data_IF_746109526458
#
_entry.id   IF_746109526458
#
_cell.length_a   1.000
_cell.length_b   1.000
_cell.length_c   1.000
_cell.angle_alpha   90.00
_cell.angle_beta   90.00
_cell.angle_gamma   90.00
#
_symmetry.space_group_name_H-M   'P 1'
#
loop_
_entity.id
_entity.type
_entity.pdbx_description
1 polymer ?
#
# COMPACT_ATOMS: atom_id res chain seq x y z
N UNK A 1 -46.32 -25.59 46.43
CA UNK A 1 -46.13 -23.97 45.79
C UNK A 1 -45.01 -23.97 45.52
N UNK A 2 -45.17 -23.71 44.26
CA UNK A 2 -44.01 -23.57 43.29
C UNK A 2 -44.23 -22.35 42.65
N UNK A 3 -42.62 -21.18 42.01
CA UNK A 3 -43.06 -20.45 42.28
C UNK A 3 -42.12 -20.23 40.37
N UNK A 4 -43.02 -19.48 39.22
CA UNK A 4 -42.19 -20.24 37.90
C UNK A 4 -41.11 -18.69 37.74
N UNK A 5 -40.11 -18.95 37.91
CA UNK A 5 -38.56 -18.03 37.33
C UNK A 5 -38.94 -17.80 36.22
N UNK A 6 -39.27 -16.10 36.37
CA UNK A 6 -39.39 -15.41 34.64
C UNK A 6 -37.55 -15.56 34.29
N UNK A 7 -37.42 -16.46 33.19
CA UNK A 7 -36.18 -16.14 31.83
C UNK A 7 -36.11 -14.66 31.73
N UNK A 8 -35.43 -13.77 32.05
CA UNK A 8 -35.17 -12.54 31.46
C UNK A 8 -34.69 -12.63 29.90
N UNK A 9 -35.22 -11.92 29.17
CA UNK A 9 -34.53 -12.33 28.01
C UNK A 9 -33.47 -11.35 27.65
N UNK A 10 -32.16 -11.73 27.46
CA UNK A 10 -31.31 -10.91 27.16
C UNK A 10 -31.87 -9.85 25.78
N UNK A 11 -31.79 -9.04 26.17
CA UNK A 11 -31.40 -7.78 25.02
C UNK A 11 -30.59 -8.22 23.78
N UNK A 12 -30.98 -7.42 23.13
CA UNK A 12 -29.82 -7.48 21.76
C UNK A 12 -29.15 -6.08 21.78
N UNK A 13 -27.66 -6.29 21.51
CA UNK A 13 -27.02 -5.07 21.37
C UNK A 13 -27.36 -3.81 20.95
N UNK A 14 -27.86 -3.06 21.48
CA UNK A 14 -28.55 -2.06 20.76
C UNK A 14 -27.21 -1.35 19.49
N UNK A 15 -27.37 -1.47 18.34
CA UNK A 15 -26.09 -0.88 17.86
C UNK A 15 -26.47 0.90 17.57
N UNK A 16 -25.10 1.35 18.26
CA UNK A 16 -24.95 2.60 17.66
C UNK A 16 -25.60 3.10 16.40
N UNK A 17 -25.74 4.07 16.47
CA UNK A 17 -25.73 4.75 15.14
C UNK A 17 -24.87 4.23 13.96
N UNK A 18 -24.56 3.89 12.80
CA UNK A 18 -23.68 3.46 11.77
C UNK A 18 -22.47 4.56 11.61
N UNK A 19 -21.21 3.80 11.81
CA UNK A 19 -20.35 5.00 11.90
C UNK A 19 -20.09 4.90 10.18
N UNK A 20 -20.04 6.75 9.85
CA UNK A 20 -19.65 7.14 8.85
C UNK A 20 -18.33 6.99 8.53
N UNK A 21 -17.70 6.68 7.13
CA UNK A 21 -16.64 6.07 6.35
C UNK A 21 -16.56 7.19 5.26
N UNK A 22 -15.70 8.49 5.54
CA UNK A 22 -15.54 9.65 4.13
C UNK A 22 -14.53 9.48 3.55
N UNK A 23 -14.35 9.08 2.14
CA UNK A 23 -13.40 8.63 1.42
C UNK A 23 -13.25 9.74 0.17
N UNK A 24 -12.06 10.00 -0.14
CA UNK A 24 -11.53 10.42 -0.98
C UNK A 24 -11.08 9.75 -2.45
N UNK A 25 -11.86 9.51 -3.62
CA UNK A 25 -11.49 8.57 -4.17
C UNK A 25 -10.47 9.62 -5.55
N UNK A 26 -9.44 8.91 -5.96
CA UNK A 26 -8.84 9.75 -7.06
C UNK A 26 -8.56 8.25 -7.98
N UNK A 27 -10.00 8.00 -8.81
CA UNK A 27 -9.52 6.83 -9.77
C UNK A 27 -8.41 7.71 -10.57
N UNK A 28 -8.32 8.30 -10.99
CA UNK A 28 -6.82 8.73 -11.64
C UNK A 28 -7.14 8.48 -13.38
N UNK A 29 -6.12 7.94 -13.86
CA UNK A 29 -6.05 7.63 -15.32
C UNK A 29 -6.01 6.20 -15.70
N UNK A 30 -5.97 5.82 -16.91
CA UNK A 30 -6.09 4.33 -17.40
C UNK A 30 -7.29 3.45 -16.48
N UNK A 31 -6.73 2.12 -16.39
CA UNK A 31 -7.65 1.53 -16.16
C UNK A 31 -7.79 1.55 -14.55
N UNK A 32 -7.33 2.65 -13.82
CA UNK A 32 -7.38 3.28 -12.44
C UNK A 32 -9.01 3.47 -12.32
N UNK A 33 -9.34 4.02 -13.19
CA UNK A 33 -10.95 4.32 -13.41
C UNK A 33 -11.48 3.06 -13.17
N UNK A 34 -11.38 1.61 -14.16
CA UNK A 34 -11.67 0.49 -13.89
C UNK A 34 -11.97 -0.29 -12.45
N UNK A 35 -10.31 -0.38 -12.17
CA UNK A 35 -10.65 -1.10 -11.28
C UNK A 35 -10.94 -0.28 -9.67
N UNK A 36 -10.66 0.70 -9.68
CA UNK A 36 -11.21 1.84 -8.22
C UNK A 36 -13.04 1.59 -8.16
N UNK A 37 -13.64 1.65 -9.81
CA UNK A 37 -15.30 0.87 -9.31
C UNK A 37 -15.27 -0.23 -9.03
N UNK A 38 -14.45 -1.30 -9.32
CA UNK A 38 -14.75 -2.34 -8.51
C UNK A 38 -14.60 -2.44 -7.00
N UNK A 39 -13.31 -1.65 -6.91
CA UNK A 39 -13.35 -1.73 -5.28
C UNK A 39 -14.71 -0.94 -4.23
N UNK A 40 -14.68 0.18 -5.18
CA UNK A 40 -16.00 0.95 -4.40
C UNK A 40 -16.99 -0.42 -4.83
N UNK A 41 -17.42 -1.29 -5.41
CA UNK A 41 -18.42 -2.17 -5.51
C UNK A 41 -18.21 -2.90 -4.37
N UNK A 42 -17.42 -3.59 -4.41
CA UNK A 42 -16.98 -4.31 -3.00
C UNK A 42 -17.29 -3.85 -1.52
N UNK A 43 -16.77 -2.51 -1.55
CA UNK A 43 -16.94 -1.31 -0.18
C UNK A 43 -18.27 -1.18 -0.11
N UNK A 44 -19.35 -1.40 -1.05
CA UNK A 44 -20.41 -1.16 -0.46
C UNK A 44 -21.35 -2.00 -0.53
N UNK A 45 -20.90 -3.04 -1.36
CA UNK A 45 -21.71 -4.37 -0.71
C UNK A 45 -21.27 -5.06 0.92
N UNK A 46 -20.26 -4.49 1.43
CA UNK A 46 -20.29 -5.34 2.06
C UNK A 46 -20.03 -3.76 3.42
N UNK A 47 -20.48 -2.76 3.41
CA UNK A 47 -21.22 -1.91 4.27
C UNK A 47 -21.81 -1.90 4.93
N UNK A 48 -23.31 -2.78 5.09
CA UNK A 48 -24.14 -3.17 5.58
C UNK A 48 -23.93 -4.08 6.73
N UNK A 49 -23.03 -4.88 6.31
CA UNK A 49 -22.45 -6.04 7.05
C UNK A 49 -21.14 -5.58 8.29
N UNK A 50 -20.43 -4.70 7.81
CA UNK A 50 -19.64 -3.86 8.61
C UNK A 50 -20.33 -2.76 9.57
N UNK A 51 -21.75 -2.46 9.27
CA UNK A 51 -22.53 -1.59 10.13
C UNK A 51 -21.91 0.33 10.00
N UNK A 52 -21.63 0.18 8.45
CA UNK A 52 -20.82 1.45 7.89
C UNK A 52 -21.73 1.89 7.48
N UNK A 53 -21.76 3.31 7.20
CA UNK A 53 -22.66 4.30 5.71
C UNK A 53 -21.10 5.22 5.36
N UNK A 54 -21.23 4.60 3.69
CA UNK A 54 -19.78 4.97 2.86
C UNK A 54 -20.79 6.22 2.27
N UNK A 55 -19.25 7.42 2.53
CA UNK A 55 -19.57 8.66 1.99
C UNK A 55 -18.46 8.86 0.97
N UNK A 56 -18.41 8.65 -0.41
CA UNK A 56 -16.84 9.08 -1.26
C UNK A 56 -17.52 10.38 -1.89
N UNK A 57 -16.02 11.07 -2.18
CA UNK A 57 -16.35 12.24 -3.64
C UNK A 57 -15.33 11.85 -4.17
N UNK A 58 -15.09 11.94 -5.26
CA UNK A 58 -14.30 11.78 -6.09
C UNK A 58 -13.52 13.36 -6.70
N UNK A 59 -12.12 12.82 -6.77
CA UNK A 59 -11.16 13.93 -6.94
C UNK A 59 -10.63 14.33 -8.57
N UNK A 60 -10.46 14.63 -9.75
CA UNK A 60 -10.16 14.82 -10.75
C UNK A 60 -9.00 14.85 -10.49
N UNK A 61 -8.00 13.88 -10.17
CA UNK A 61 -6.49 14.55 -10.34
C UNK A 61 -5.70 13.04 -11.48
N UNK A 62 -4.83 13.62 -12.37
CA UNK A 62 -4.50 12.88 -13.18
C UNK A 62 -3.99 13.44 -14.80
N UNK A 63 -3.77 13.01 -15.64
CA UNK A 63 -3.51 12.99 -17.10
C UNK A 63 -4.32 13.99 -17.43
N UNK A 64 -5.65 13.84 -17.51
CA UNK A 64 -7.05 14.68 -18.22
C UNK A 64 -6.87 15.62 -17.20
N UNK A 65 -6.67 16.22 -16.14
CA UNK A 65 -6.88 17.52 -15.97
C UNK A 65 -5.66 17.88 -16.40
N UNK A 66 -4.52 17.31 -16.29
CA UNK A 66 -3.25 18.32 -16.34
C UNK A 66 -3.43 18.54 -18.04
N UNK A 67 -3.70 17.65 -19.15
CA UNK A 67 -3.79 17.95 -20.19
C UNK A 67 -4.91 18.92 -20.47
N UNK A 68 -5.89 19.05 -19.63
CA UNK A 68 -6.78 20.21 -20.19
C UNK A 68 -6.79 21.79 -19.68
N UNK A 69 -6.22 21.61 -18.31
CA UNK A 69 -5.64 22.95 -17.53
C UNK A 69 -4.40 23.18 -17.25
N UNK A 70 -3.52 22.64 -17.59
CA UNK A 70 -2.45 22.17 -17.12
C UNK A 70 -2.28 22.32 -15.48
N UNK A 71 -3.19 22.07 -14.67
CA UNK A 71 -3.06 22.22 -13.32
C UNK A 71 -2.71 20.40 -12.66
N UNK A 72 -2.13 20.52 -11.99
CA UNK A 72 -1.45 19.22 -11.21
C UNK A 72 -2.13 19.11 -9.83
N UNK A 73 -1.41 18.76 -8.59
CA UNK A 73 -1.70 19.00 -6.70
C UNK A 73 -1.72 20.31 -6.49
N UNK A 74 -2.99 20.47 -6.29
CA UNK A 74 -3.09 22.28 -5.65
C UNK A 74 -3.30 22.22 -4.25
N UNK A 75 -3.08 23.58 -3.77
CA UNK A 75 -3.00 23.53 -2.33
C UNK A 75 -4.52 23.15 -1.56
N UNK A 76 -5.61 24.12 -2.28
CA UNK A 76 -6.71 23.59 -1.90
C UNK A 76 -7.95 22.45 -2.31
N UNK A 77 -6.81 21.89 -3.26
CA UNK A 77 -6.98 20.43 -3.36
C UNK A 77 -6.52 19.36 -2.27
N UNK A 78 -5.31 19.80 -1.40
CA UNK A 78 -4.75 18.98 -0.52
C UNK A 78 -5.50 19.52 1.10
N UNK A 79 -6.17 21.03 0.74
CA UNK A 79 -6.81 21.31 2.14
C UNK A 79 -8.30 20.23 2.28
N UNK A 80 -8.89 20.22 0.73
CA UNK A 80 -9.84 19.29 0.78
C UNK A 80 -9.67 18.02 1.45
N UNK A 81 -9.02 17.09 0.90
CA UNK A 81 -8.37 15.95 1.20
C UNK A 81 -8.45 15.70 2.16
N UNK A 82 -7.84 16.40 3.37
CA UNK A 82 -7.57 16.50 4.81
C UNK A 82 -8.71 16.09 5.34
N UNK A 83 -9.72 16.84 4.80
CA UNK A 83 -11.13 16.21 5.38
C UNK A 83 -11.75 15.38 5.24
N UNK A 84 -11.37 13.88 4.74
CA UNK A 84 -11.54 12.66 4.59
C UNK A 84 -10.93 11.59 5.89
N UNK A 85 -11.33 10.37 6.02
CA UNK A 85 -11.05 9.27 6.70
C UNK A 85 -9.89 8.96 5.61
N UNK A 86 -9.77 8.77 5.01
CA UNK A 86 -8.82 7.97 4.03
C UNK A 86 -8.96 8.08 2.23
N UNK A 87 -7.69 8.06 1.76
CA UNK A 87 -7.86 8.21 0.37
C UNK A 87 -7.65 6.53 -0.03
N UNK A 88 -8.63 6.48 -1.52
CA UNK A 88 -8.72 5.56 -2.93
C UNK A 88 -7.84 5.72 -3.82
N UNK A 89 -6.89 5.50 -4.32
CA UNK A 89 -6.34 6.07 -5.43
C UNK A 89 -6.34 4.59 -6.78
N UNK A 90 -6.83 4.88 -7.40
CA UNK A 90 -6.27 3.95 -8.26
C UNK A 90 -4.91 4.01 -9.66
N UNK A 91 -5.06 4.71 -9.86
CA UNK A 91 -3.49 4.75 -10.71
C UNK A 91 -3.19 6.09 -11.59
N UNK A 92 -2.30 6.44 -12.00
CA UNK A 92 -1.91 8.08 -12.41
C UNK A 92 -0.72 7.78 -13.46
N UNK A 93 -0.70 8.07 -14.67
CA UNK A 93 0.35 7.99 -15.37
C UNK A 93 -0.31 7.87 -16.98
N UNK A 94 -0.26 8.77 -17.95
CA UNK A 94 -0.52 8.82 -19.17
C UNK A 94 0.48 9.05 -20.20
N UNK A 95 0.78 8.12 -21.49
CA UNK A 95 1.83 8.27 -22.12
C UNK A 95 1.81 9.60 -22.76
N UNK A 96 0.43 10.04 -23.08
CA UNK A 96 1.15 11.89 -23.66
C UNK A 96 1.01 12.78 -22.20
N UNK A 97 1.36 12.29 -21.42
CA UNK A 97 2.50 13.75 -20.55
C UNK A 97 3.55 12.59 -20.25
N UNK A 98 4.49 14.03 -20.29
CA UNK A 98 5.84 13.55 -20.38
C UNK A 98 6.12 13.09 -18.99
N UNK A 99 6.86 11.73 -18.97
CA UNK A 99 7.12 11.25 -17.77
C UNK A 99 7.45 11.84 -17.14
N UNK A 100 7.61 11.59 -15.43
CA UNK A 100 8.02 12.08 -14.33
C UNK A 100 6.79 13.28 -14.12
N UNK A 101 6.12 14.17 -15.00
CA UNK A 101 5.37 14.83 -14.63
C UNK A 101 4.06 14.63 -13.37
N UNK A 102 3.63 13.75 -13.69
CA UNK A 102 2.25 13.67 -12.67
C UNK A 102 3.01 12.85 -11.61
N UNK A 103 3.83 11.90 -11.39
CA UNK A 103 4.75 11.67 -10.47
C UNK A 103 5.31 12.52 -9.28
N UNK A 104 5.79 13.60 -9.55
CA UNK A 104 6.24 15.06 -8.99
C UNK A 104 5.39 15.87 -8.36
N UNK A 105 4.24 15.85 -9.90
CA UNK A 105 3.46 17.27 -9.65
C UNK A 105 1.69 16.35 -8.96
N UNK A 106 1.97 15.28 -8.39
CA UNK A 106 0.49 14.76 -7.86
C UNK A 106 1.22 14.03 -6.77
N UNK A 107 1.47 12.36 -7.02
CA UNK A 107 1.16 11.47 -5.99
C UNK A 107 2.36 12.36 -4.95
N UNK A 108 3.84 12.39 -5.68
CA UNK A 108 4.98 12.56 -4.63
C UNK A 108 4.47 14.05 -3.72
N UNK A 109 3.83 15.13 -4.08
CA UNK A 109 3.39 16.19 -3.03
C UNK A 109 2.30 15.69 -2.15
N UNK A 110 1.70 14.85 -2.82
CA UNK A 110 0.49 14.43 -1.95
C UNK A 110 0.76 13.71 -0.98
N UNK A 111 2.26 12.52 -1.03
CA UNK A 111 2.43 11.92 0.37
C UNK A 111 3.33 13.10 0.88
N UNK A 112 4.04 13.98 0.68
CA UNK A 112 4.85 14.42 1.91
C UNK A 112 3.69 15.79 2.32
N UNK A 113 2.76 16.19 1.34
CA UNK A 113 1.97 17.10 2.28
C UNK A 113 0.76 16.29 3.50
N UNK A 114 0.86 15.34 2.96
CA UNK A 114 -0.18 14.20 4.32
C UNK A 114 1.07 13.68 4.85
N UNK A 115 2.04 13.95 4.65
CA UNK A 115 2.90 13.20 5.59
C UNK A 115 3.39 11.28 6.09
N UNK A 116 3.05 10.89 4.74
CA UNK A 116 2.82 9.11 4.44
C UNK A 116 4.11 8.80 4.42
N UNK A 117 5.09 9.10 5.27
CA UNK A 117 6.05 8.35 5.58
C UNK A 117 6.67 6.86 6.10
N UNK A 118 5.10 5.92 5.64
CA UNK A 118 5.28 4.32 6.17
C UNK A 118 4.33 4.03 4.63
N UNK A 119 5.19 4.22 3.39
CA UNK A 119 4.80 3.24 2.43
C UNK A 119 4.65 1.34 2.35
N UNK A 120 3.82 0.88 2.70
CA UNK A 120 3.11 -0.37 3.44
C UNK A 120 3.51 -0.68 2.50
N UNK A 121 4.11 -2.12 1.90
CA UNK A 121 4.27 -3.63 0.65
C UNK A 121 3.84 -4.48 1.27
N UNK A 122 2.50 -5.61 1.53
CA UNK A 122 2.34 -6.79 1.73
C UNK A 122 2.37 -7.68 0.58
N UNK A 123 3.86 -8.51 0.95
CA UNK A 123 4.25 -9.23 -0.55
C UNK A 123 3.66 -10.67 0.08
N UNK A 124 2.82 -11.28 -0.76
CA UNK A 124 1.91 -12.35 -0.07
C UNK A 124 1.56 -13.48 -1.61
N UNK A 125 1.97 -14.97 -1.62
CA UNK A 125 1.09 -15.20 -2.73
C UNK A 125 -0.01 -16.58 -2.33
N UNK A 126 -1.27 -16.28 -2.43
CA UNK A 126 -2.59 -16.70 -2.45
C UNK A 126 -2.56 -18.04 -2.61
N UNK A 127 -3.01 -18.68 -2.27
CA UNK A 127 -3.75 -20.36 -2.41
C UNK A 127 -3.98 -20.18 -4.15
N UNK A 128 -4.04 -20.84 -5.14
CA UNK A 128 -4.82 -21.18 -6.00
C UNK A 128 -3.87 -20.36 -7.12
N UNK A 129 -2.78 -19.49 -6.91
CA UNK A 129 -2.11 -18.20 -7.55
C UNK A 129 -0.54 -19.09 -7.86
N UNK A 130 -0.28 -19.37 -9.27
CA UNK A 130 1.30 -19.51 -9.61
C UNK A 130 2.11 -18.68 -9.38
N UNK A 131 3.17 -18.62 -8.20
CA UNK A 131 4.15 -17.90 -8.45
C UNK A 131 5.24 -18.47 -9.49
N UNK A 132 6.68 -17.51 -9.44
CA UNK A 132 7.26 -17.60 -10.19
C UNK A 132 8.84 -18.80 -9.77
N UNK A 133 7.69 -18.86 -8.47
CA UNK A 133 9.27 -20.09 -7.46
C UNK A 133 9.07 -21.08 -7.63
N UNK A 134 10.15 -22.40 -8.02
CA UNK A 134 9.70 -23.89 -8.06
C UNK A 134 9.96 -24.17 -6.30
N UNK A 135 8.83 -24.61 -6.00
CA UNK A 135 8.66 -25.28 -4.51
C UNK A 135 8.31 -24.15 -3.57
N UNK A 136 8.12 -23.07 -4.42
CA UNK A 136 7.23 -21.83 -2.68
C UNK A 136 6.05 -21.69 -3.00
N UNK A 137 5.17 -21.91 -2.02
CA UNK A 137 3.52 -21.53 -1.93
C UNK A 137 3.44 -20.48 -0.85
N UNK A 138 2.06 -20.56 -0.84
CA UNK A 138 1.90 -19.34 0.54
C UNK A 138 2.20 -19.60 1.85
N UNK A 139 2.78 -20.49 2.16
CA UNK A 139 2.99 -20.75 3.34
C UNK A 139 4.74 -20.24 3.30
N UNK A 140 5.56 -20.24 2.29
CA UNK A 140 7.03 -19.44 2.34
C UNK A 140 6.96 -17.95 2.07
N UNK A 141 5.84 -17.60 1.10
CA UNK A 141 6.18 -16.03 0.51
C UNK A 141 4.23 -15.59 1.23
N UNK A 142 5.05 -14.51 2.52
CA UNK A 142 4.05 -13.77 3.49
C UNK A 142 5.17 -12.99 4.07
N UNK A 143 5.58 -11.68 3.71
CA UNK A 143 5.88 -10.71 4.84
C UNK A 143 5.41 -9.51 4.09
N UNK A 144 5.95 -8.38 5.20
CA UNK A 144 5.45 -6.84 4.91
C UNK A 144 6.76 -6.00 3.96
N UNK A 145 6.99 -5.18 3.66
CA UNK A 145 7.72 -4.23 3.31
C UNK A 145 7.54 -2.98 4.02
N UNK A 146 8.24 -2.51 4.89
CA UNK A 146 7.82 -1.17 5.58
C UNK A 146 8.95 0.03 4.65
N UNK A 147 8.83 0.43 3.33
CA UNK A 147 9.57 1.46 2.86
C UNK A 147 9.45 2.47 3.27
N UNK A 148 10.16 3.72 3.64
CA UNK A 148 10.68 4.77 4.10
C UNK A 148 9.93 5.58 2.94
N UNK A 149 9.12 6.56 3.22
CA UNK A 149 7.83 7.14 1.96
C UNK A 149 8.29 8.53 1.52
N UNK A 150 8.83 9.30 2.35
CA UNK A 150 9.45 10.66 2.52
C UNK A 150 10.50 11.29 2.27
N UNK A 151 11.89 10.46 2.06
CA UNK A 151 13.18 10.98 2.32
C UNK A 151 13.90 10.05 1.08
N UNK A 152 14.85 10.31 1.56
CA UNK A 152 16.11 9.18 0.11
C UNK A 152 16.02 10.59 -1.00
N UNK A 153 16.34 9.59 -2.15
CA UNK A 153 16.32 10.63 -3.68
C UNK A 153 15.25 11.15 -4.12
N UNK A 154 13.93 10.35 -3.85
CA UNK A 154 12.71 10.75 -3.93
C UNK A 154 12.28 12.67 -2.93
N UNK A 155 13.02 12.51 -2.22
CA UNK A 155 13.05 14.44 -2.27
C UNK A 155 13.62 15.50 -2.80
N UNK A 156 13.73 14.62 -3.92
CA UNK A 156 14.16 15.67 -5.43
C UNK A 156 15.36 16.86 -5.08
N UNK A 157 16.29 16.28 -4.14
CA UNK A 157 17.16 17.57 -3.54
C UNK A 157 18.50 17.00 -5.21
N UNK A 158 18.86 17.91 -5.46
CA UNK A 158 19.51 17.59 -6.34
C UNK A 158 20.03 18.84 -7.79
N UNK A 159 20.80 18.69 -8.78
CA UNK A 159 20.48 19.57 -9.70
C UNK A 159 21.61 18.73 -11.04
N UNK A 160 21.77 20.12 -11.94
CA UNK A 160 22.49 19.81 -13.20
C UNK A 160 22.98 21.02 -13.42
N UNK A 161 24.93 20.87 -13.44
CA UNK A 161 25.43 22.32 -13.78
C UNK A 161 25.87 21.98 -15.54
N UNK A 162 26.02 22.90 -16.10
CA UNK A 162 26.59 22.62 -17.61
C UNK A 162 25.47 21.70 -18.68
N UNK A 163 24.72 21.96 -18.30
CA UNK A 163 23.21 20.62 -18.90
C UNK A 163 23.68 20.77 -20.45
N UNK A 164 23.98 19.38 -20.97
CA UNK A 164 23.93 19.05 -22.54
C UNK A 164 25.21 19.35 -23.28
N UNK A 165 26.43 19.66 -22.32
CA UNK A 165 27.97 19.53 -22.52
C UNK A 165 28.15 18.18 -22.45
N UNK A 166 29.80 18.32 -22.57
CA UNK A 166 30.81 17.43 -22.29
C UNK A 166 31.08 17.17 -21.11
N UNK A 167 30.94 17.65 -20.62
CA UNK A 167 31.54 18.59 -19.13
C UNK A 167 29.77 18.80 -18.29
N UNK A 168 28.92 18.15 -18.08
CA UNK A 168 27.57 18.17 -17.59
C UNK A 168 28.17 17.20 -16.19
N UNK A 169 27.12 18.17 -15.27
CA UNK A 169 27.80 16.95 -14.33
C UNK A 169 25.70 16.80 -13.10
N UNK A 170 25.49 15.87 -13.29
CA UNK A 170 24.54 15.71 -12.29
C UNK A 170 24.65 14.97 -11.02
N UNK A 171 23.72 15.53 -10.50
CA UNK A 171 23.71 15.07 -9.02
C UNK A 171 21.92 14.71 -8.13
N UNK A 172 22.07 13.79 -7.81
CA UNK A 172 21.15 13.06 -6.89
C UNK A 172 21.23 13.38 -5.23
N UNK A 173 20.67 13.61 -4.65
CA UNK A 173 20.82 13.48 -2.91
C UNK A 173 19.95 12.53 -2.36
N UNK A 174 20.47 11.80 -1.72
CA UNK A 174 19.70 10.85 -0.57
C UNK A 174 19.82 11.27 0.50
N UNK A 175 18.51 11.92 0.99
CA UNK A 175 18.00 12.64 2.51
C UNK A 175 17.81 11.72 3.13
N UNK A 176 18.23 11.79 4.52
CA UNK A 176 18.39 10.74 5.47
C UNK A 176 18.04 11.01 6.83
N UNK A 177 17.40 11.31 7.85
CA UNK A 177 17.26 12.13 9.03
C UNK A 177 17.21 10.97 9.78
N UNK A 178 17.98 11.26 10.79
CA UNK A 178 17.49 10.15 12.29
C UNK A 178 15.81 10.14 12.87
N UNK A 179 15.17 11.42 12.34
CA UNK A 179 13.84 11.80 12.40
C UNK A 179 12.96 10.56 11.49
N UNK A 180 13.49 10.60 10.46
CA UNK A 180 12.43 9.77 9.63
C UNK A 180 12.91 8.55 9.52
N UNK A 181 13.92 7.68 9.82
CA UNK A 181 14.48 6.22 10.18
C UNK A 181 13.99 5.99 11.40
N UNK A 182 13.95 6.58 12.23
CA UNK A 182 12.41 6.23 13.56
C UNK A 182 11.74 6.42 13.13
N UNK A 183 10.93 7.00 12.56
CA UNK A 183 9.35 7.08 12.41
C UNK A 183 10.01 5.61 11.75
N UNK A 184 9.99 5.12 10.87
CA UNK A 184 9.55 4.13 9.56
C UNK A 184 10.36 3.07 10.65
N UNK A 185 11.04 2.78 10.93
CA UNK A 185 11.89 1.87 12.35
C UNK A 185 10.63 1.28 13.17
N UNK A 186 10.00 2.23 14.02
CA UNK A 186 9.62 1.78 14.82
C UNK A 186 7.86 1.11 14.30
N UNK A 187 7.49 1.57 13.39
CA UNK A 187 6.49 1.19 12.53
C UNK A 187 6.71 -0.16 12.22
N UNK A 188 8.00 -0.45 11.53
CA UNK A 188 8.45 -1.90 11.62
C UNK A 188 7.83 -2.62 12.22
N UNK A 189 8.79 -2.47 13.77
CA UNK A 189 8.90 -3.09 14.76
C UNK A 189 7.27 -3.11 15.43
N UNK A 190 6.48 -2.22 15.50
CA UNK A 190 4.98 -2.59 15.97
C UNK A 190 4.29 -3.75 14.95
N UNK A 191 4.62 -3.60 13.94
CA UNK A 191 3.66 -4.58 12.83
C UNK A 191 4.45 -6.20 13.26
N UNK A 192 5.48 -5.98 13.42
CA UNK A 192 6.32 -7.53 13.73
C UNK A 192 5.85 -8.02 15.20
N UNK A 193 5.17 -7.34 15.77
CA UNK A 193 5.03 -7.39 17.12
C UNK A 193 3.48 -7.87 17.08
N UNK A 194 2.72 -8.14 16.04
CA UNK A 194 1.47 -8.60 15.68
C UNK A 194 1.98 -9.34 14.24
N UNK A 195 2.78 -9.66 14.12
CA UNK A 195 3.18 -11.06 12.91
C UNK A 195 4.03 -11.96 13.69
N UNK A 196 5.24 -12.15 12.83
CA UNK A 196 6.16 -13.75 13.31
C UNK A 196 7.11 -13.16 14.28
N UNK A 197 7.15 -11.85 14.44
CA UNK A 197 8.25 -11.11 15.64
C UNK A 197 9.39 -11.14 14.98
N UNK A 198 9.46 -10.98 13.93
CA UNK A 198 11.22 -10.51 13.03
C UNK A 198 10.98 -9.39 12.14
N UNK A 199 12.03 -8.48 12.64
CA UNK A 199 12.52 -7.44 11.73
C UNK A 199 13.78 -7.12 11.10
N UNK A 200 13.86 -7.14 9.56
CA UNK A 200 15.13 -7.01 8.74
C UNK A 200 15.28 -5.69 7.97
N UNK A 201 15.99 -5.10 8.49
CA UNK A 201 16.73 -3.72 8.17
C UNK A 201 17.77 -4.57 6.84
N UNK A 202 17.31 -3.46 5.93
CA UNK A 202 17.59 -3.56 4.26
C UNK A 202 18.00 -2.52 3.96
N UNK A 203 19.51 -2.43 4.07
CA UNK A 203 20.10 -1.24 3.71
C UNK A 203 21.69 -1.39 2.79
N UNK A 204 22.52 -0.62 2.32
CA UNK A 204 23.79 -0.65 1.83
C UNK A 204 24.92 -0.16 2.82
N UNK A 205 25.03 -0.67 3.86
CA UNK A 205 25.84 0.45 4.96
C UNK A 205 27.52 0.40 4.63
N UNK A 206 27.98 -0.46 3.69
CA UNK A 206 29.51 -0.79 3.24
C UNK A 206 29.55 0.07 2.46
N UNK A 207 28.71 0.94 1.56
CA UNK A 207 28.88 2.02 0.43
C UNK A 207 28.45 3.10 0.90
N UNK A 208 26.76 3.14 1.03
CA UNK A 208 26.12 4.39 2.01
C UNK A 208 26.39 4.68 3.16
N UNK A 209 27.86 5.14 3.76
CA UNK A 209 28.48 5.11 5.15
C UNK A 209 27.77 5.82 5.67
N UNK A 210 26.98 7.11 5.59
CA UNK A 210 27.20 8.38 6.22
C UNK A 210 25.47 7.82 6.89
N UNK A 211 24.41 7.87 5.43
CA UNK A 211 23.11 7.44 5.51
C UNK A 211 22.87 5.64 6.59
N UNK A 212 23.66 4.49 5.58
CA UNK A 212 23.73 3.54 6.82
C UNK A 212 24.18 3.79 7.78
N UNK A 213 25.60 4.39 8.72
CA UNK A 213 25.12 4.24 9.66
C UNK A 213 24.11 5.45 10.77
N UNK A 214 23.15 5.98 10.06
CA UNK A 214 22.53 6.42 10.76
C UNK A 214 21.37 5.33 11.10
N UNK A 215 20.86 4.58 9.72
CA UNK A 215 20.03 3.72 9.64
C UNK A 215 20.23 2.34 10.49
N UNK A 216 21.44 2.47 10.52
CA UNK A 216 22.19 1.07 11.52
C UNK A 216 21.89 1.46 13.10
N UNK A 217 22.80 2.38 13.44
CA UNK A 217 22.23 3.10 14.96
C UNK A 217 20.90 2.94 15.38
N UNK A 218 20.38 3.86 14.70
CA UNK A 218 18.74 4.11 15.05
C UNK A 218 17.76 2.77 14.96
N UNK A 219 18.35 1.88 13.80
CA UNK A 219 17.59 0.60 14.15
C UNK A 219 18.17 -0.48 15.50
N UNK A 220 19.22 0.03 15.87
CA UNK A 220 19.62 -0.71 17.13
C UNK A 220 19.14 -0.45 18.29
N UNK A 221 18.66 1.06 18.37
CA UNK A 221 18.70 1.77 19.50
C UNK A 221 16.67 1.46 19.97
N UNK A 222 16.48 1.29 18.09
CA UNK A 222 14.78 0.93 18.65
C UNK A 222 14.39 -0.65 19.30
N UNK A 223 15.54 -1.64 18.43
CA UNK A 223 15.56 -2.55 19.01
C UNK A 223 15.58 -3.25 20.14
N UNK A 224 16.96 -1.86 21.17
CA UNK A 224 16.89 -2.21 22.14
C UNK A 224 15.34 -2.48 23.22
N UNK A 225 14.42 -1.51 22.73
CA UNK A 225 12.85 -1.45 23.41
C UNK A 225 12.45 -2.53 22.98
N UNK A 226 12.83 -3.13 22.17
CA UNK A 226 11.44 -4.45 21.39
C UNK A 226 12.54 -5.86 22.08
N UNK A 227 13.18 -6.47 22.77
CA UNK A 227 13.66 -7.45 23.11
C UNK A 227 13.20 -8.28 22.40
N UNK A 228 12.13 -8.40 22.49
CA UNK A 228 10.98 -9.92 22.17
C UNK A 228 10.93 -10.02 20.20
N UNK A 229 11.95 -9.34 19.82
CA UNK A 229 11.43 -9.41 18.84
C UNK A 229 12.84 -9.54 17.50
N UNK A 230 12.99 -10.81 16.74
CA UNK A 230 14.25 -10.89 16.14
C UNK A 230 14.62 -9.68 15.43
N UNK A 231 15.80 -9.49 15.48
CA UNK A 231 17.02 -8.52 14.71
C UNK A 231 17.36 -8.98 13.53
N UNK A 232 17.21 -8.78 12.21
CA UNK A 232 18.95 -9.32 10.93
C UNK A 232 18.71 -7.74 10.05
N UNK A 233 20.01 -7.59 9.91
CA UNK A 233 20.51 -7.01 9.02
C UNK A 233 20.86 -7.47 7.46
N UNK A 234 20.77 -7.25 6.44
CA UNK A 234 20.98 -7.60 5.15
C UNK A 234 21.30 -6.40 4.31
N UNK A 235 22.74 -6.71 3.28
CA UNK A 235 22.98 -5.73 1.71
C UNK A 235 21.49 -5.98 1.26
N UNK A 236 21.30 -5.12 0.23
CA UNK A 236 20.23 -4.54 -0.27
C UNK A 236 20.02 -5.98 -1.79
N UNK A 237 21.25 -5.95 -2.23
CA UNK A 237 21.62 -7.01 -2.68
C UNK A 237 21.87 -8.24 -2.42
N UNK A 238 22.14 -9.16 -1.17
CA UNK A 238 21.62 -9.97 -0.65
C UNK A 238 20.32 -10.35 -0.29
N UNK A 239 19.56 -9.28 -0.02
CA UNK A 239 18.41 -9.15 0.27
C UNK A 239 17.06 -9.69 -0.65
N UNK A 240 18.13 -9.01 -1.64
CA UNK A 240 17.18 -8.94 -3.43
C UNK A 240 17.09 -10.48 -3.92
N UNK A 241 18.71 -11.38 -3.52
CA UNK A 241 18.96 -12.78 -3.79
C UNK A 241 17.57 -13.71 -2.63
N UNK A 242 17.68 -13.27 -1.48
CA UNK A 242 16.88 -14.08 -0.54
C UNK A 242 15.25 -13.95 -0.56
N UNK A 243 14.79 -12.63 -1.54
CA UNK A 243 13.47 -12.35 -1.83
C UNK A 243 12.99 -13.86 -3.12
N UNK A 244 14.03 -14.44 -3.64
CA UNK A 244 13.92 -15.06 -4.69
C UNK A 244 13.96 -16.56 -4.23
N UNK A 245 15.05 -16.71 -3.05
CA UNK A 245 15.98 -17.93 -2.96
C UNK A 245 15.18 -18.43 -1.58
N UNK A 246 14.62 -17.68 -0.49
CA UNK A 246 14.76 -17.85 0.77
C UNK A 246 13.46 -16.92 1.07
N UNK A 247 12.04 -16.56 0.80
CA UNK A 247 11.60 -15.68 0.58
C UNK A 247 11.20 -15.51 2.72
N UNK A 248 10.65 -17.32 2.59
CA UNK A 248 10.00 -17.37 3.95
C UNK A 248 10.92 -17.26 5.70
N UNK A 249 12.36 -16.49 5.63
CA UNK A 249 13.02 -15.82 6.20
C UNK A 249 12.71 -14.49 6.76
N UNK A 250 11.59 -13.88 6.17
CA UNK A 250 11.62 -12.44 5.83
C UNK A 250 10.18 -12.35 6.84
N UNK A 251 9.61 -11.66 7.35
CA UNK A 251 8.53 -11.28 8.73
C UNK A 251 8.20 -9.71 8.16
N UNK A 252 8.92 -9.13 8.59
CA UNK A 252 8.82 -7.59 8.38
C UNK A 252 10.30 -7.05 7.20
N UNK A 253 10.64 -6.27 6.71
CA UNK A 253 11.58 -5.64 6.40
C UNK A 253 11.11 -4.28 6.43
N UNK A 254 12.19 -3.47 7.15
CA UNK A 254 12.36 -2.02 6.64
C UNK A 254 13.54 -1.63 6.31
N UNK A 255 13.54 -0.63 5.25
CA UNK A 255 14.50 -0.14 4.33
C UNK A 255 14.30 1.15 3.95
N UNK A 256 15.25 1.93 2.92
CA UNK A 256 14.68 3.23 2.60
C UNK A 256 14.33 3.27 1.35
N UNK A 257 13.67 4.70 0.95
CA UNK A 257 12.91 4.95 -0.30
C UNK A 257 13.53 4.17 -1.50
N UNK A 258 14.41 4.49 -1.69
CA UNK A 258 14.94 3.48 -3.37
C UNK A 258 14.92 2.02 -2.58
N UNK A 259 15.29 1.39 -2.05
CA UNK A 259 15.37 -0.28 -1.86
C UNK A 259 14.36 -0.47 -1.88
N UNK A 260 13.24 0.21 -1.14
CA UNK A 260 11.98 -0.34 -1.21
C UNK A 260 11.10 -0.41 -2.57
N UNK A 261 11.73 0.31 -3.05
CA UNK A 261 10.81 0.44 -4.31
C UNK A 261 11.45 -0.45 -5.08
N UNK A 262 12.25 -0.86 -5.16
CA UNK A 262 13.01 -1.70 -5.90
C UNK A 262 12.83 -3.48 -5.70
N UNK A 263 13.05 -3.76 -4.53
CA UNK A 263 12.38 -4.90 -3.68
C UNK A 263 11.13 -4.83 -3.68
N UNK A 264 10.21 -4.24 -3.54
CA UNK A 264 8.65 -4.15 -3.90
C UNK A 264 8.47 -4.79 -4.77
N UNK A 265 9.14 -4.29 -6.34
CA UNK A 265 9.10 -5.05 -7.08
C UNK A 265 8.89 -6.52 -7.53
N UNK A 266 9.83 -7.00 -6.80
CA UNK A 266 10.52 -8.18 -6.98
C UNK A 266 9.24 -8.76 -6.18
N UNK A 267 9.34 -8.04 -4.94
CA UNK A 267 8.23 -8.97 -3.99
C UNK A 267 6.91 -8.97 -4.72
N UNK A 268 6.08 -7.91 -5.57
CA UNK A 268 5.29 -8.22 -6.60
C UNK A 268 5.15 -9.14 -7.35
N UNK A 269 6.36 -9.99 -8.08
CA UNK A 269 6.90 -10.56 -9.02
C UNK A 269 6.57 -11.70 -8.41
N UNK A 270 7.08 -12.42 -7.53
CA UNK A 270 7.19 -13.40 -6.63
C UNK A 270 5.50 -13.71 -5.61
N UNK A 271 4.84 -12.86 -5.08
CA UNK A 271 3.55 -12.96 -4.90
C UNK A 271 2.46 -13.25 -5.76
N UNK A 272 2.81 -13.39 -6.83
CA UNK A 272 1.66 -13.70 -8.33
C UNK A 272 1.82 -12.12 -9.63
N UNK A 273 1.79 -11.68 -9.02
CA UNK A 273 2.39 -10.09 -10.36
C UNK A 273 2.06 -9.22 -9.99
N UNK A 274 2.27 -8.30 -10.64
CA UNK A 274 1.83 -6.74 -9.97
C UNK A 274 0.29 -6.40 -9.99
N UNK A 275 -0.71 -7.49 -10.31
CA UNK A 275 -2.42 -7.15 -10.34
C UNK A 275 -2.70 -7.40 -9.10
N UNK A 276 -1.69 -8.68 -8.54
CA UNK A 276 -2.24 -8.83 -6.93
C UNK A 276 -1.77 -7.90 -5.72
N UNK A 277 -0.86 -6.65 -6.09
CA UNK A 277 0.02 -5.96 -5.26
C UNK A 277 -0.45 -4.97 -5.28
N UNK A 278 -0.92 -4.85 -3.50
CA UNK A 278 -1.43 -3.94 -2.59
C UNK A 278 -0.85 -3.32 -2.46
N UNK A 279 -0.57 -1.71 -1.84
CA UNK A 279 0.22 -0.52 -1.50
C UNK A 279 -0.58 0.01 -0.50
N UNK A 280 -0.37 0.68 0.72
CA UNK A 280 -0.62 2.21 1.52
C UNK A 280 0.38 2.92 1.76
N UNK A 281 -0.20 3.93 1.38
CA UNK A 281 1.11 5.23 2.32
C UNK A 281 0.38 6.07 3.10
N UNK A 282 1.29 5.39 4.31
CA UNK A 282 0.29 5.50 5.59
C UNK A 282 1.20 6.94 6.55
N UNK A 283 0.07 7.78 6.91
CA UNK A 283 0.29 8.56 8.53
C UNK A 283 -0.70 7.60 9.37
N UNK A 284 1.10 6.98 10.09
CA UNK A 284 0.24 6.01 11.58
C UNK A 284 0.09 7.40 11.95
N UNK A 285 0.17 8.35 12.49
CA UNK A 285 -0.56 8.90 14.01
C UNK A 285 -2.17 9.35 13.12
N UNK A 286 -2.37 9.10 12.08
CA UNK A 286 -3.94 9.52 11.58
C UNK A 286 -3.75 11.04 11.57
N UNK A 287 -3.07 11.82 11.71
CA UNK A 287 -3.30 13.09 11.86
C UNK A 287 -3.99 13.99 10.14
N UNK A 288 -3.32 12.98 9.23
CA UNK A 288 -3.62 13.42 7.60
C UNK A 288 -4.20 11.70 7.35
N UNK A 289 -5.34 11.67 6.29
CA UNK A 289 -5.91 10.43 5.25
C UNK A 289 -4.91 9.66 5.05
N UNK A 290 -4.38 8.61 5.07
CA UNK A 290 -3.71 7.93 4.22
C UNK A 290 -4.40 7.41 3.07
N UNK A 291 -3.14 7.06 2.07
CA UNK A 291 -3.75 7.00 0.97
C UNK A 291 -3.40 5.38 0.65
N UNK A 292 -4.17 4.47 -0.08
CA UNK A 292 -4.19 3.57 -0.62
C UNK A 292 -4.29 3.58 -1.77
N UNK A 293 -3.52 2.28 -2.89
CA UNK A 293 -3.45 2.24 -4.16
C UNK A 293 -3.07 0.89 -4.64
N UNK A 294 -3.38 0.44 -5.64
CA UNK A 294 -2.60 -0.96 -6.45
C UNK A 294 -1.23 -0.51 -6.49
N UNK A 295 -0.38 -1.47 -6.58
CA UNK A 295 1.16 -0.69 -6.89
C UNK A 295 1.47 -0.99 -9.28
N UNK A 296 0.29 -1.66 -9.17
CA UNK A 296 0.07 -1.36 -10.80
C UNK A 296 0.10 0.03 -11.14
N UNK A 297 0.58 0.04 -12.62
CA UNK A 297 0.49 1.57 -13.00
C UNK A 297 -1.05 1.96 -13.99
N UNK A 298 -1.15 2.49 -14.60
CA UNK A 298 -2.37 3.30 -15.65
C UNK A 298 -2.68 2.27 -16.72
N UNK A 299 -1.81 1.55 -17.14
CA UNK A 299 -2.56 0.77 -18.52
C UNK A 299 -3.17 0.62 -19.45
N UNK A 300 -2.69 2.09 -19.98
CA UNK A 300 -3.80 2.51 -20.71
C UNK A 300 -4.16 2.23 -22.04
N UNK A 301 -3.03 0.83 -22.35
CA UNK A 301 -3.98 -0.14 -24.06
C UNK A 301 -4.56 -1.19 -23.77
N UNK A 302 -4.89 -1.09 -22.36
CA UNK A 302 -6.06 -1.84 -21.81
C UNK A 302 -7.28 -1.06 -21.08
N UNK A 303 -7.19 0.27 -20.41
CA UNK A 303 -8.19 1.01 -20.10
C UNK A 303 -9.31 0.49 -20.63
N UNK A 304 -10.70 0.63 -20.03
CA UNK A 304 -12.00 0.44 -20.57
C UNK A 304 -12.52 -0.90 -21.24
N UNK A 305 -11.36 -1.73 -21.33
CA UNK A 305 -11.22 -2.95 -21.80
C UNK A 305 -11.92 -4.18 -21.52
N UNK A 306 -12.14 -3.60 -19.95
CA UNK A 306 -12.66 -4.49 -18.88
C UNK A 306 -12.00 -5.80 -19.08
N UNK A 307 -10.76 -5.76 -18.82
CA UNK A 307 -9.54 -6.81 -18.74
C UNK A 307 -8.44 -6.97 -17.59
N UNK A 308 -8.34 -5.36 -16.98
CA UNK A 308 -7.88 -5.72 -16.00
C UNK A 308 -8.29 -5.76 -14.51
N UNK A 309 -7.07 -6.60 -13.89
CA UNK A 309 -8.00 -7.35 -12.81
C UNK A 309 -7.71 -6.58 -11.62
N UNK A 310 -9.15 -6.04 -10.93
CA UNK A 310 -9.10 -5.00 -9.96
C UNK A 310 -8.74 -6.04 -8.51
N UNK A 311 -8.23 -6.50 -8.40
CA UNK A 311 -7.67 -7.61 -6.90
C UNK A 311 -6.84 -7.15 -6.21
N UNK A 312 -5.80 -6.31 -7.14
CA UNK A 312 -4.84 -5.20 -6.36
C UNK A 312 -6.03 -3.97 -5.57
N UNK A 313 -6.60 -3.01 -6.47
CA UNK A 313 -7.22 -2.59 -5.83
C UNK A 313 -8.16 -2.86 -4.93
N UNK A 314 -8.79 -3.89 -4.85
CA UNK A 314 -9.64 -4.61 -3.45
C UNK A 314 -8.67 -4.84 -2.07
N UNK A 315 -7.34 -5.41 -2.50
CA UNK A 315 -6.55 -5.63 -1.58
C UNK A 315 -6.15 -4.06 -0.84
N UNK A 316 -6.02 -3.38 -1.93
CA UNK A 316 -5.61 -1.87 -1.00
C UNK A 316 -7.16 -1.07 0.06
N UNK A 317 -8.26 -1.65 -1.01
CA UNK A 317 -9.46 -1.54 0.33
C UNK A 317 -8.95 -1.93 1.28
N UNK A 318 -8.70 -3.07 1.10
CA UNK A 318 -8.72 -3.94 2.64
C UNK A 318 -7.42 -3.51 3.77
N UNK A 319 -6.75 -3.02 3.20
CA UNK A 319 -5.39 -2.39 3.74
C UNK A 319 -6.30 -1.17 4.44
N UNK A 320 -6.73 -0.25 3.54
CA UNK A 320 -7.48 1.01 4.29
C UNK A 320 -8.82 0.55 5.15
N UNK A 321 -9.17 -0.42 5.20
CA UNK A 321 -10.39 -1.00 6.31
C UNK A 321 -9.80 -1.20 7.40
N UNK A 322 -8.53 -1.75 7.30
CA UNK A 322 -7.80 -2.63 8.60
C UNK A 322 -7.45 -0.84 9.53
N UNK A 323 -6.77 0.00 8.41
CA UNK A 323 -6.13 1.14 8.92
C UNK A 323 -7.23 1.96 9.66
N UNK A 324 -8.39 1.95 8.78
CA UNK A 324 -9.49 3.31 10.15
C UNK A 324 -9.81 2.60 10.67
N UNK A 325 -9.54 1.49 11.34
CA UNK A 325 -9.94 0.68 12.72
C UNK A 325 -11.51 -0.72 12.04
N UNK A 326 -11.34 -0.60 11.02
CA UNK A 326 -12.52 -1.88 10.72
C UNK A 326 -11.70 -3.41 9.96
N UNK A 327 -11.05 -3.95 11.43
CA UNK A 327 -9.79 -4.99 10.69
C UNK A 327 -10.87 -6.08 10.49
N UNK A 328 -12.23 -6.50 11.35
CA UNK A 328 -12.63 -7.59 10.69
C UNK A 328 -13.32 -7.51 9.49
N UNK A 329 -13.72 -6.18 8.30
CA UNK A 329 -14.50 -6.11 7.33
C UNK A 329 -12.63 -6.14 6.66
N UNK A 330 -11.35 -5.34 6.64
CA UNK A 330 -10.62 -5.68 5.90
C UNK A 330 -10.31 -7.28 6.27
N UNK A 331 -10.43 -8.37 7.05
CA UNK A 331 -10.15 -9.85 7.20
C UNK A 331 -10.97 -10.51 6.10
N UNK A 332 -12.17 -10.10 6.06
CA UNK A 332 -13.69 -10.77 5.70
C UNK A 332 -13.08 -10.01 3.71
N UNK A 333 -12.84 -9.22 3.76
CA UNK A 333 -12.18 -8.74 1.88
C UNK A 333 -11.36 -9.47 1.56
N UNK A 334 -10.40 -9.59 2.10
CA UNK A 334 -9.40 -10.67 2.45
C UNK A 334 -9.30 -12.02 2.29
N UNK A 335 -10.38 -12.45 2.81
CA UNK A 335 -10.65 -13.84 2.73
C UNK A 335 -11.43 -14.15 1.49
N UNK A 336 -12.44 -13.62 0.73
CA UNK A 336 -12.95 -13.27 -0.30
C UNK A 336 -12.36 -13.33 -1.39
N UNK A 337 -11.55 -12.03 -1.43
CA UNK A 337 -9.81 -12.23 -2.14
C UNK A 337 -8.97 -13.90 -2.42
N UNK A 338 -8.80 -14.23 -1.58
CA UNK A 338 -8.45 -15.34 -1.43
C UNK A 338 -9.26 -16.65 -1.93
N UNK A 339 -10.31 -16.81 -1.76
CA UNK A 339 -11.38 -17.89 -1.80
C UNK A 339 -11.50 -17.69 -3.29
N UNK A 340 -11.95 -16.15 -4.14
CA UNK A 340 -11.60 -16.19 -5.41
C UNK A 340 -10.50 -16.54 -6.26
N UNK A 341 -9.38 -16.08 -5.77
CA UNK A 341 -8.44 -16.66 -6.33
C UNK A 341 -7.99 -18.14 -6.08
N UNK A 342 -8.02 -19.04 -5.35
CA UNK A 342 -8.03 -20.46 -5.19
C UNK A 342 -9.21 -21.02 -6.01
N UNK A 343 -10.20 -20.75 -6.37
CA UNK A 343 -11.44 -20.95 -7.11
C UNK A 343 -10.85 -21.18 -8.43
N UNK A 344 -10.55 -19.92 -9.05
CA UNK A 344 -10.09 -19.28 -10.51
C UNK A 344 -9.03 -19.77 -10.87
N UNK A 345 -8.34 -20.40 -10.11
CA UNK A 345 -6.99 -21.20 -10.28
C UNK A 345 -6.13 -20.82 -11.24
N UNK A 346 -6.33 -19.20 -11.98
CA UNK A 346 -5.33 -19.00 -13.12
C UNK A 346 -6.35 -18.59 -14.31
N UNK A 347 -7.56 -19.19 -14.27
CA UNK A 347 -8.24 -18.65 -15.19
C UNK A 347 -8.82 -17.10 -15.61
N UNK A 348 -9.05 -16.42 -16.77
CA UNK A 348 -8.72 -15.08 -16.82
C UNK A 348 -10.25 -14.74 -16.96
N UNK A 349 -10.77 -13.69 -16.28
CA UNK A 349 -12.14 -13.38 -15.98
C UNK A 349 -11.87 -11.85 -16.29
N UNK A 350 -12.69 -11.07 -16.70
CA UNK A 350 -13.05 -9.98 -16.92
C UNK A 350 -13.29 -9.12 -15.57
N UNK A 351 -12.82 -7.30 -15.98
CA UNK A 351 -12.72 -6.83 -14.33
C UNK A 351 -13.83 -6.55 -13.63
N UNK A 352 -15.08 -6.61 -14.22
CA UNK A 352 -16.23 -6.61 -13.59
C UNK A 352 -16.63 -8.47 -13.17
N UNK A 353 -16.39 -9.11 -13.86
CA UNK A 353 -16.77 -10.72 -13.18
C UNK A 353 -16.22 -10.69 -11.82
N UNK A 354 -14.72 -10.68 -11.90
CA UNK A 354 -14.23 -10.51 -10.75
C UNK A 354 -14.24 -9.34 -9.62
N UNK A 355 -15.19 -8.52 -9.94
CA UNK A 355 -15.46 -7.20 -8.95
C UNK A 355 -16.80 -8.05 -8.82
N UNK A 356 -18.08 -8.16 -9.70
CA UNK A 356 -19.05 -9.09 -8.82
C UNK A 356 -18.86 -10.51 -8.02
N UNK A 357 -17.96 -10.81 -8.42
CA UNK A 357 -17.87 -12.55 -7.12
C UNK A 357 -17.45 -11.90 -6.02
N UNK A 358 -16.30 -10.82 -5.98
CA UNK A 358 -16.00 -10.16 -5.04
C UNK A 358 -17.05 -9.58 -3.91
N UNK A 359 -17.66 -8.43 -4.52
CA UNK A 359 -18.95 -8.18 -4.04
C UNK A 359 -19.72 -8.95 -3.40
N UNK A 360 -19.82 -9.98 -4.22
CA UNK A 360 -21.29 -11.42 -3.86
C UNK A 360 -20.36 -11.85 -2.50
N UNK A 361 -19.08 -12.24 -2.25
CA UNK A 361 -18.67 -13.02 -1.40
C UNK A 361 -18.75 -12.28 0.03
N UNK A 362 -18.58 -10.99 0.23
CA UNK A 362 -18.31 -10.25 0.86
C UNK A 362 -19.74 -9.61 2.17
N UNK A 363 -20.81 -9.85 0.93
CA UNK A 363 -22.11 -9.84 1.83
C UNK A 363 -22.53 -10.85 2.47
#
# INVERSE_FOLDING_TARGET
MTHPTSAAAAGAPHAGPPRTLSLALIPGDGIGVDVTAEAMKVLHALAPQAGITVTATEFDLGARRYLATGELLTDDTVTALRGFDAILLGAVGDPSVRSGILERGVLLPLRFAMDHHVNLRPVRLFPGVRGPLAGKGPAEIDFIVCREGTEGPYSGAGGILRAGTVHEVSTEVSLNTAFGVSRIVRDAFARASRRRGKVTLVHKTNVLVHSGSTWQRVFDEVATEHPQIETEYLHVDAAAMFFLTNPERFDVVVTDNLFGDILTDIGAAIGGGIGLAASGNIDPSRANPSMFEPVHGSAPDIAGQNKADPTAAVLSLAMLLDHVGLPAAAERVTAAVAADLAARGGTERSTTEVGDALAAAVR
#
